data_IF_359515523743
#
_entry.id   IF_359515523743
#
_cell.length_a   1.000
_cell.length_b   1.000
_cell.length_c   1.000
_cell.angle_alpha   90.00
_cell.angle_beta   90.00
_cell.angle_gamma   90.00
#
_symmetry.space_group_name_H-M   'P 1'
#
loop_
_entity.id
_entity.type
_entity.pdbx_description
1 polymer ?
#
# COMPACT_ATOMS: atom_id res chain seq x y z
N UNK A 1 -2.33 -29.65 -1.08
CA UNK A 1 -3.22 -28.97 -0.81
C UNK A 1 -3.44 -27.20 -0.75
N UNK A 2 -4.18 -26.98 -1.45
CA UNK A 2 -4.17 -25.10 -2.15
C UNK A 2 -4.56 -24.44 -1.07
N UNK A 3 -3.45 -23.29 -0.49
CA UNK A 3 -4.20 -22.88 0.68
C UNK A 3 -5.27 -21.77 0.06
N UNK A 4 -5.99 -22.22 0.26
CA UNK A 4 -7.43 -21.57 0.23
C UNK A 4 -6.73 -19.59 0.85
N UNK A 5 -6.25 -18.71 -0.14
CA UNK A 5 -5.47 -17.72 0.45
C UNK A 5 -6.74 -16.94 1.01
N UNK A 6 -6.74 -16.04 2.41
CA UNK A 6 -7.51 -15.64 2.81
C UNK A 6 -7.76 -13.93 2.38
N UNK A 7 -7.87 -13.19 1.60
CA UNK A 7 -7.92 -12.16 0.91
C UNK A 7 -7.68 -11.02 1.75
N UNK A 8 -8.16 -11.41 3.11
CA UNK A 8 -7.74 -10.19 3.85
C UNK A 8 -6.60 -10.39 5.32
N UNK A 9 -5.91 -11.48 4.56
CA UNK A 9 -4.70 -11.66 5.33
C UNK A 9 -3.63 -10.39 5.03
N UNK A 10 -2.97 -10.22 6.35
CA UNK A 10 -1.88 -8.98 6.02
C UNK A 10 -1.06 -9.43 5.20
N UNK A 11 -0.42 -10.41 4.60
CA UNK A 11 0.70 -10.33 3.19
C UNK A 11 -0.02 -10.06 1.82
N UNK A 12 -1.24 -10.41 1.65
CA UNK A 12 -1.96 -10.00 0.99
C UNK A 12 -2.53 -8.89 0.31
N UNK A 13 -2.44 -8.52 1.42
CA UNK A 13 -2.97 -6.62 1.89
C UNK A 13 -1.67 -5.43 1.56
N UNK A 14 -0.04 -5.99 2.31
CA UNK A 14 0.73 -5.62 1.83
C UNK A 14 1.07 -5.81 0.24
N UNK A 15 0.84 -7.31 -0.48
CA UNK A 15 1.18 -6.95 -1.70
C UNK A 15 0.68 -6.08 -2.88
N UNK A 16 -0.79 -6.01 -2.60
CA UNK A 16 -1.69 -5.35 -3.49
C UNK A 16 -0.90 -3.40 -3.18
N UNK A 17 -0.95 -3.51 -1.95
CA UNK A 17 -0.46 -1.91 -1.10
C UNK A 17 1.16 -1.62 -2.18
N UNK A 18 1.90 -2.83 -2.19
CA UNK A 18 3.00 -2.55 -3.05
C UNK A 18 2.88 -2.59 -4.70
N UNK A 19 2.26 -3.25 -5.04
CA UNK A 19 1.42 -3.21 -6.32
C UNK A 19 0.75 -1.68 -7.11
N UNK A 20 -0.11 -1.43 -5.96
CA UNK A 20 -0.19 0.06 -6.04
C UNK A 20 0.59 1.24 -6.51
N UNK A 21 1.66 1.20 -5.25
CA UNK A 21 2.92 1.98 -5.01
C UNK A 21 4.01 2.19 -6.16
N UNK A 22 3.89 0.61 -6.68
CA UNK A 22 4.70 0.10 -7.94
C UNK A 22 4.42 0.56 -9.37
N UNK A 23 2.98 0.28 -9.77
CA UNK A 23 2.22 0.41 -10.87
C UNK A 23 1.66 2.53 -11.05
N UNK A 24 1.84 3.63 -10.04
CA UNK A 24 2.32 4.46 -10.03
C UNK A 24 3.09 5.10 -10.64
N UNK A 25 3.06 6.13 -11.47
CA UNK A 25 4.14 6.93 -11.97
C UNK A 25 4.84 8.06 -11.04
N UNK A 26 4.12 8.07 -9.77
CA UNK A 26 5.44 8.80 -8.86
C UNK A 26 6.19 7.85 -8.03
N UNK A 27 7.36 8.41 -7.96
CA UNK A 27 8.46 8.42 -7.11
C UNK A 27 8.29 8.04 -5.19
N UNK A 28 9.01 7.00 -4.91
CA UNK A 28 8.92 7.09 -3.56
C UNK A 28 9.30 8.44 -2.63
N UNK A 29 10.12 9.43 -3.26
CA UNK A 29 10.29 11.03 -2.67
C UNK A 29 8.81 11.51 -2.80
N UNK A 30 8.08 10.86 -3.84
CA UNK A 30 7.42 12.12 -4.53
C UNK A 30 5.66 11.72 -3.34
N UNK A 31 5.80 10.35 -3.25
CA UNK A 31 4.88 9.57 -2.25
C UNK A 31 5.04 10.22 -0.85
N UNK A 32 6.39 10.35 -0.70
CA UNK A 32 6.45 10.15 1.16
C UNK A 32 6.31 11.55 1.39
N UNK A 33 6.42 12.72 0.33
CA UNK A 33 6.18 14.07 0.44
C UNK A 33 4.27 14.30 0.38
N UNK A 34 3.66 13.36 0.10
CA UNK A 34 2.21 13.77 -0.55
C UNK A 34 1.71 12.98 0.83
N UNK A 35 2.04 12.07 1.48
CA UNK A 35 1.64 11.64 2.85
C UNK A 35 2.14 11.85 4.07
N UNK A 36 3.26 12.49 3.41
CA UNK A 36 3.57 13.61 4.88
C UNK A 36 4.32 12.37 6.06
N UNK A 37 5.14 11.32 5.24
CA UNK A 37 6.62 10.47 6.09
C UNK A 37 7.90 10.74 5.17
N UNK A 38 8.34 10.20 5.55
CA UNK A 38 10.04 10.16 4.90
C UNK A 38 10.51 9.17 3.86
N UNK A 39 10.91 9.18 2.73
CA UNK A 39 11.20 8.70 1.65
C UNK A 39 11.61 6.96 2.40
N UNK A 40 12.60 7.10 3.45
CA UNK A 40 12.93 5.36 4.51
C UNK A 40 11.51 4.67 4.67
N UNK A 41 10.24 5.77 4.76
CA UNK A 41 9.54 4.89 5.52
C UNK A 41 8.66 4.55 4.04
N UNK A 42 8.55 4.91 3.13
CA UNK A 42 7.65 4.26 1.62
C UNK A 42 8.44 2.91 1.23
N UNK A 43 9.99 3.16 1.66
CA UNK A 43 10.74 2.57 0.77
C UNK A 43 10.72 1.34 2.04
N UNK A 44 10.40 1.08 3.00
CA UNK A 44 10.16 0.15 3.96
C UNK A 44 8.76 -0.41 4.00
N UNK A 45 7.50 0.49 3.46
CA UNK A 45 6.60 -0.36 2.84
C UNK A 45 6.95 -1.64 1.84
N UNK A 46 7.75 -1.16 0.82
CA UNK A 46 7.85 -1.94 -0.50
C UNK A 46 9.08 -2.90 0.03
N UNK A 47 9.88 -2.92 1.21
CA UNK A 47 11.01 -3.71 1.25
C UNK A 47 10.92 -4.87 2.81
N UNK A 48 9.80 -4.29 3.50
CA UNK A 48 9.79 -5.01 4.71
C UNK A 48 8.39 -5.24 5.34
N UNK A 49 8.41 -5.90 6.19
CA UNK A 49 6.83 -6.10 6.57
C UNK A 49 6.39 -5.34 7.63
N UNK A 50 6.23 -3.54 7.05
CA UNK A 50 5.86 -2.36 7.93
C UNK A 50 4.34 -1.61 6.43
N UNK A 51 3.72 -1.30 7.76
CA UNK A 51 2.41 -1.11 6.81
C UNK A 51 1.96 0.53 7.25
N UNK A 52 1.69 1.63 6.62
CA UNK A 52 1.24 3.10 7.15
C UNK A 52 0.12 2.41 7.58
N UNK A 53 0.26 3.97 8.70
CA UNK A 53 -1.23 3.68 9.99
C UNK A 53 -2.24 4.53 9.10
N UNK A 54 -3.21 4.33 9.64
CA UNK A 54 -4.71 4.09 8.70
C UNK A 54 -4.68 5.81 8.38
N UNK A 55 -4.28 6.90 8.84
CA UNK A 55 -4.48 8.08 8.14
C UNK A 55 -3.64 8.29 7.25
N UNK A 56 -2.39 7.75 6.98
CA UNK A 56 -1.21 7.76 6.23
C UNK A 56 -1.41 6.32 4.82
N UNK A 57 -1.82 5.85 5.37
CA UNK A 57 -2.84 4.84 3.66
C UNK A 57 -4.08 5.20 3.37
N UNK A 58 -4.91 5.98 3.86
CA UNK A 58 -6.18 7.08 3.26
C UNK A 58 -5.42 7.94 2.54
N UNK A 59 -4.23 8.83 2.88
CA UNK A 59 -3.91 9.93 1.90
C UNK A 59 -2.57 8.78 0.54
N UNK A 60 -2.14 8.07 1.35
CA UNK A 60 -1.73 7.34 -0.05
C UNK A 60 -2.91 6.65 -0.82
N UNK A 61 -3.75 6.24 -0.64
CA UNK A 61 -5.07 5.93 -1.58
C UNK A 61 -5.49 7.11 -2.07
N UNK A 62 -5.50 8.21 -1.85
CA UNK A 62 -6.12 9.41 -2.18
C UNK A 62 -4.83 10.41 -3.44
N UNK A 63 -3.35 10.08 -3.11
CA UNK A 63 -2.59 11.39 -3.82
C UNK A 63 -1.81 9.34 -5.11
N UNK A 64 -2.63 8.30 -4.86
CA UNK A 64 -2.69 7.65 -5.31
C UNK A 64 -3.85 7.45 -7.21
N UNK A 65 -4.68 7.53 -6.24
CA UNK A 65 -6.26 7.66 -7.07
C UNK A 65 -6.26 6.12 -6.87
N UNK A 66 -6.01 5.02 -5.90
CA UNK A 66 -6.19 3.72 -5.89
C UNK A 66 -7.36 3.54 -5.15
N UNK A 67 -8.65 3.24 -4.82
CA UNK A 67 -9.49 2.91 -4.16
C UNK A 67 -8.80 2.16 -2.99
N UNK A 68 -9.27 2.45 -1.37
CA UNK A 68 -9.09 1.65 -0.46
C UNK A 68 -9.32 0.10 -0.47
N UNK A 69 -10.51 0.12 -0.91
CA UNK A 69 -10.64 -1.12 -1.06
C UNK A 69 -10.59 -2.28 -1.93
N UNK A 70 -9.72 -1.78 -3.23
CA UNK A 70 -9.07 -2.73 -3.77
C UNK A 70 -7.58 -3.14 -3.21
N UNK A 71 -7.04 -2.31 -2.25
CA UNK A 71 -5.50 -2.79 -1.23
C UNK A 71 -6.37 -3.87 -0.46
N UNK A 72 -7.45 -3.21 0.33
CA UNK A 72 -8.07 -4.08 1.20
C UNK A 72 -8.59 -5.91 0.89
N UNK A 73 -9.14 -5.58 -0.23
CA UNK A 73 -9.31 -6.73 -0.91
C UNK A 73 -11.05 -6.99 -0.32
N UNK A 74 -11.52 -5.99 -0.66
CA UNK A 74 -12.74 -5.25 -0.19
C UNK A 74 -13.65 -5.93 -1.52
N UNK A 75 -13.12 -5.48 -2.44
CA UNK A 75 -13.55 -5.44 -4.09
C UNK A 75 -13.80 -7.07 -3.95
N UNK A 76 -14.92 -7.09 -5.24
CA UNK A 76 -15.89 -8.45 -5.21
C UNK A 76 -14.93 -8.54 -6.71
#
# INVERSE_FOLDING_TARGET
MEKMTDKFQLSEIQKRLREAIKQSNYKQKEIAQAIGVSEKTVSAYMKRDVFPALDTFARLCDFLGVPSDEILGITS
#
